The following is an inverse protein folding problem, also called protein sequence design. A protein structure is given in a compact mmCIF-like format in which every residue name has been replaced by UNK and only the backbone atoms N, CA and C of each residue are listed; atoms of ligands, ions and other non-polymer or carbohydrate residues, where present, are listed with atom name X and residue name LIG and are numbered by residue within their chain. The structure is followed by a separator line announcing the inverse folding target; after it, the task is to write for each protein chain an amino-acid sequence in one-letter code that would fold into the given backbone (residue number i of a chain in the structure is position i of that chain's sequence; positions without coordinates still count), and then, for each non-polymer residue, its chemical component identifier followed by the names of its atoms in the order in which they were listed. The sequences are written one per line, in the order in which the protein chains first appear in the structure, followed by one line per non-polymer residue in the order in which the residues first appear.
data_IF_931831567239
#
_entry.id   IF_931831567239
#
_cell.length_a   1.000
_cell.length_b   1.000
_cell.length_c   1.000
_cell.angle_alpha   90.00
_cell.angle_beta   90.00
_cell.angle_gamma   90.00
#
_symmetry.space_group_name_H-M   'P 1'
#
loop_
_entity.id
_entity.type
_entity.pdbx_description
1 polymer ?
#
# COMPACT_ATOMS: atom_id res chain seq x y z
N UNK A 1 -3.57 -35.04 -27.97
CA UNK A 1 -2.57 -34.32 -27.40
C UNK A 1 -3.19 -32.98 -26.55
N UNK A 2 -3.93 -33.12 -25.08
CA UNK A 2 -4.07 -31.99 -24.54
C UNK A 2 -2.64 -31.16 -24.41
N UNK A 3 -2.96 -30.00 -25.05
CA UNK A 3 -1.65 -28.90 -24.45
C UNK A 3 -2.25 -28.37 -22.89
N UNK A 4 -1.02 -28.88 -22.44
CA UNK A 4 -0.67 -28.45 -20.69
C UNK A 4 -0.38 -27.04 -20.50
N UNK A 5 -1.75 -26.58 -20.75
CA UNK A 5 -1.03 -24.71 -20.10
C UNK A 5 -0.95 -24.74 -19.24
N UNK A 6 0.45 -24.16 -18.66
CA UNK A 6 0.73 -24.08 -17.46
C UNK A 6 0.28 -22.56 -16.78
N UNK A 7 -0.62 -22.70 -15.76
CA UNK A 7 -1.06 -21.62 -15.12
C UNK A 7 -0.05 -20.50 -15.34
N UNK A 8 -0.48 -18.83 -15.62
CA UNK A 8 -0.03 -18.00 -15.71
C UNK A 8 0.08 -17.74 -14.22
N UNK A 9 1.49 -17.35 -13.74
CA UNK A 9 1.93 -17.35 -12.33
C UNK A 9 0.43 -16.04 -11.79
N UNK A 10 0.23 -15.20 -12.63
CA UNK A 10 -0.38 -14.13 -11.99
C UNK A 10 -1.83 -14.87 -11.99
N UNK A 11 -2.34 -15.73 -12.26
CA UNK A 11 -3.80 -16.63 -11.79
C UNK A 11 -3.41 -17.21 -10.37
N UNK A 12 -2.29 -17.66 -10.16
CA UNK A 12 -2.33 -18.45 -8.45
C UNK A 12 -2.18 -16.91 -7.48
N UNK A 13 -1.57 -15.76 -8.40
CA UNK A 13 -1.50 -14.47 -7.26
C UNK A 13 -2.68 -14.05 -6.83
N UNK A 14 -3.28 -13.81 -7.83
CA UNK A 14 -4.79 -13.61 -7.48
C UNK A 14 -6.05 -14.00 -6.68
N UNK A 15 -5.75 -15.32 -6.38
CA UNK A 15 -6.57 -16.08 -5.22
C UNK A 15 -5.84 -15.94 -4.17
N UNK A 16 -5.15 -15.24 -3.31
CA UNK A 16 -4.98 -14.20 -2.49
C UNK A 16 -5.39 -12.62 -2.34
N UNK A 17 -5.95 -12.56 -3.15
CA UNK A 17 -6.13 -10.86 -3.19
C UNK A 17 -7.49 -10.73 -1.81
N UNK A 18 -7.33 -9.85 -0.56
CA UNK A 18 -8.53 -9.52 -0.04
C UNK A 18 -9.67 -9.17 -0.49
N UNK A 19 -10.41 -9.31 -0.28
CA UNK A 19 -12.13 -8.59 -1.19
C UNK A 19 -12.52 -8.04 0.26
N UNK A 20 -11.99 -7.38 1.00
CA UNK A 20 -12.52 -6.38 2.58
C UNK A 20 -14.01 -5.80 1.74
N UNK A 21 -15.04 -6.18 2.52
CA UNK A 21 -16.45 -5.16 2.32
C UNK A 21 -16.14 -3.88 3.03
N UNK A 22 -16.59 -3.10 1.95
CA UNK A 22 -16.07 -1.65 1.95
C UNK A 22 -16.95 -0.61 3.21
N UNK A 23 -16.29 -0.13 3.90
CA UNK A 23 -17.31 0.72 5.46
C UNK A 23 -18.06 1.59 4.50
N UNK A 24 -19.19 1.54 5.33
CA UNK A 24 -20.11 2.56 5.20
C UNK A 24 -19.26 3.93 5.34
N UNK A 25 -18.65 4.09 6.66
CA UNK A 25 -17.67 5.29 7.37
C UNK A 25 -16.31 5.06 6.86
N UNK A 26 -15.24 5.55 6.69
CA UNK A 26 -13.95 5.27 6.20
C UNK A 26 -13.27 6.26 7.02
N UNK A 27 -13.94 6.97 7.80
CA UNK A 27 -12.73 7.86 9.05
C UNK A 27 -12.70 6.93 10.11
N UNK A 28 -11.00 7.31 10.35
CA UNK A 28 -10.88 6.05 11.50
C UNK A 28 -11.37 6.49 13.32
N UNK A 29 -11.95 6.20 13.82
CA UNK A 29 -12.04 6.01 15.22
C UNK A 29 -10.24 5.38 16.08
N UNK A 30 -9.69 5.85 16.18
CA UNK A 30 -8.84 5.11 17.20
C UNK A 30 -9.22 4.67 18.55
N UNK A 31 -9.96 5.24 19.22
CA UNK A 31 -10.78 4.58 20.27
C UNK A 31 -11.78 2.97 20.15
N UNK A 32 -11.52 2.14 19.16
CA UNK A 32 -12.64 1.78 18.76
C UNK A 32 -11.30 0.55 17.84
N UNK A 33 -10.10 0.83 18.01
CA UNK A 33 -9.01 -0.09 17.41
C UNK A 33 -8.81 -1.26 17.86
N UNK A 34 -9.17 -2.04 17.38
CA UNK A 34 -8.37 -4.05 18.14
C UNK A 34 -6.75 -3.83 18.26
N UNK A 35 -6.92 -4.56 19.36
CA UNK A 35 -5.55 -4.70 19.58
C UNK A 35 -4.56 -5.35 18.74
N UNK A 36 -3.33 -5.10 18.38
CA UNK A 36 -2.76 -6.31 17.53
C UNK A 36 -1.30 -7.08 18.13
N UNK A 37 -1.00 -8.55 17.82
CA UNK A 37 0.04 -8.72 18.70
C UNK A 37 1.31 -8.20 17.95
N UNK A 38 2.54 -8.18 19.05
CA UNK A 38 3.83 -7.63 18.64
C UNK A 38 4.10 -7.46 17.08
N UNK A 39 3.84 -9.14 16.54
CA UNK A 39 4.76 -8.85 15.29
C UNK A 39 3.79 -7.96 13.68
N UNK A 40 2.19 -8.18 14.17
CA UNK A 40 1.54 -7.23 13.76
C UNK A 40 1.80 -6.07 13.93
N UNK A 41 1.92 -4.98 14.95
CA UNK A 41 1.86 -3.87 15.55
C UNK A 41 3.41 -3.71 14.83
N UNK A 42 4.23 -4.25 14.54
CA UNK A 42 5.35 -4.38 13.91
C UNK A 42 5.62 -4.24 12.23
N UNK A 43 4.77 -4.86 11.76
CA UNK A 43 4.06 -5.14 10.25
C UNK A 43 3.35 -3.54 9.82
N UNK A 44 2.35 -3.22 11.09
CA UNK A 44 1.59 -2.01 10.97
C UNK A 44 2.18 -0.99 10.61
N UNK A 45 3.09 -0.81 11.77
CA UNK A 45 4.28 0.25 12.15
C UNK A 45 4.62 1.08 10.68
N UNK A 46 5.73 -0.36 10.31
CA UNK A 46 6.19 -0.31 9.07
C UNK A 46 6.02 -0.14 8.00
N UNK A 47 4.38 -0.29 7.79
CA UNK A 47 3.68 0.27 6.40
C UNK A 47 3.11 1.26 6.75
N UNK A 48 2.81 1.86 8.29
CA UNK A 48 2.33 3.52 8.21
C UNK A 48 3.61 4.37 7.96
N UNK A 49 4.91 4.15 8.28
CA UNK A 49 6.46 4.62 7.88
C UNK A 49 6.67 4.98 6.34
N UNK A 50 5.86 3.95 5.35
CA UNK A 50 5.80 4.06 4.10
C UNK A 50 4.87 4.83 3.70
N UNK A 51 3.53 5.06 4.43
CA UNK A 51 2.57 6.07 4.10
C UNK A 51 3.25 7.54 4.68
N UNK A 52 3.57 7.50 5.41
CA UNK A 52 4.58 8.48 6.27
C UNK A 52 5.87 9.04 5.39
N UNK A 53 6.03 8.77 4.00
CA UNK A 53 6.89 9.23 2.85
C UNK A 53 8.89 8.83 3.77
N UNK A 54 8.51 7.60 4.60
CA UNK A 54 9.90 7.50 5.42
C UNK A 54 10.41 6.12 4.93
N UNK A 55 10.05 6.00 3.98
CA UNK A 55 10.36 3.93 3.46
C UNK A 55 12.03 4.31 3.80
N UNK A 56 12.34 2.72 4.53
CA UNK A 56 13.28 2.11 4.43
C UNK A 56 13.66 1.03 4.05
N UNK A 57 14.90 0.46 3.74
CA UNK A 57 14.59 -1.12 3.17
C UNK A 57 14.05 -2.11 4.57
N UNK A 58 14.22 -1.73 6.27
CA UNK A 58 13.63 -2.08 6.82
C UNK A 58 12.10 -2.16 6.74
N UNK A 59 11.49 -1.51 6.45
CA UNK A 59 9.90 -0.91 5.90
C UNK A 59 9.30 -1.81 4.90
N UNK A 60 10.33 -2.56 4.03
CA UNK A 60 10.13 -3.30 2.82
C UNK A 60 10.25 -5.12 3.37
N UNK A 61 11.58 -4.70 3.86
CA UNK A 61 11.18 -6.41 4.20
C UNK A 61 10.21 -6.89 5.09
N UNK A 62 8.73 -6.25 5.27
CA UNK A 62 7.94 -6.97 5.83
C UNK A 62 7.08 -7.43 4.68
N UNK A 63 7.53 -7.04 3.47
CA UNK A 63 6.42 -7.93 2.20
C UNK A 63 7.40 -9.28 1.61
N UNK A 64 6.50 -9.59 1.65
CA UNK A 64 7.74 -10.90 0.40
C UNK A 64 8.21 -10.74 -1.07
N UNK A 65 8.73 -11.46 -0.81
CA UNK A 65 9.54 -11.15 -2.67
C UNK A 65 8.71 -10.76 -3.36
N UNK A 66 7.54 -11.79 -3.56
CA UNK A 66 6.45 -12.07 -5.08
C UNK A 66 5.27 -11.42 -4.23
N UNK A 67 5.04 -10.08 -2.82
CA UNK A 67 4.31 -9.39 -2.92
C UNK A 67 3.49 -8.49 -3.91
N UNK A 68 1.85 -8.54 -3.45
CA UNK A 68 1.02 -7.86 -4.36
C UNK A 68 1.10 -6.24 -3.77
N UNK A 69 0.81 -4.99 -4.63
CA UNK A 69 0.39 -3.78 -4.34
C UNK A 69 -0.52 -4.00 -4.85
N UNK A 70 -1.97 -3.37 -4.63
CA UNK A 70 -3.15 -3.04 -5.44
C UNK A 70 -3.82 -1.69 -5.02
N UNK A 71 -3.66 -0.54 -5.73
CA UNK A 71 -4.03 0.53 -5.37
C UNK A 71 -5.06 0.87 -6.38
N UNK A 72 -5.96 2.14 -6.57
CA UNK A 72 -6.45 2.64 -7.44
C UNK A 72 -5.52 3.43 -8.60
N UNK A 73 -4.51 3.52 -8.28
CA UNK A 73 -3.39 4.09 -9.46
C UNK A 73 -2.41 3.32 -9.95
N UNK A 74 -1.97 2.20 -9.00
CA UNK A 74 -1.19 1.43 -9.34
C UNK A 74 -1.04 -0.19 -8.79
N UNK A 75 -0.69 -0.89 -9.94
CA UNK A 75 -0.47 -2.63 -9.09
C UNK A 75 1.05 -3.34 -9.48
N UNK A 76 1.13 -3.23 -8.13
CA UNK A 76 2.73 -4.20 -7.92
C UNK A 76 3.01 -5.52 -8.02
N UNK A 77 3.55 -6.42 -8.72
CA UNK A 77 3.32 -7.81 -8.39
C UNK A 77 4.62 -8.32 -7.62
N UNK A 78 5.73 -7.54 -7.42
CA UNK A 78 6.89 -6.88 -6.72
C UNK A 78 7.01 -6.23 -5.58
N UNK A 79 8.13 -6.94 -4.50
CA UNK A 79 8.59 -5.72 -3.37
C UNK A 79 9.66 -4.83 -4.30
N UNK A 80 10.06 -5.01 -5.34
CA UNK A 80 10.97 -3.81 -6.15
C UNK A 80 9.90 -3.26 -6.47
N UNK A 81 9.26 -3.39 -7.07
CA UNK A 81 7.52 -2.62 -7.61
C UNK A 81 7.17 -1.73 -6.38
N UNK A 82 6.74 -2.32 -5.21
CA UNK A 82 6.37 -1.56 -4.73
C UNK A 82 7.29 -0.74 -3.76
N UNK A 83 8.68 -1.22 -3.57
CA UNK A 83 9.63 -0.26 -3.23
C UNK A 83 9.88 1.04 -3.94
N UNK A 84 9.76 1.04 -5.32
CA UNK A 84 9.35 2.36 -6.22
C UNK A 84 8.56 2.97 -5.77
N UNK A 85 7.16 2.75 -5.97
CA UNK A 85 6.50 3.46 -5.36
C UNK A 85 6.62 4.08 -4.08
N UNK A 86 6.57 3.49 -3.13
CA UNK A 86 6.80 4.22 -1.89
C UNK A 86 8.52 5.36 -1.82
N UNK A 87 9.40 4.71 -2.59
CA UNK A 87 10.40 5.65 -2.56
C UNK A 87 10.26 7.25 -3.59
N UNK A 88 9.27 7.13 -4.38
CA UNK A 88 8.61 7.87 -4.94
C UNK A 88 7.85 8.98 -4.60
N UNK A 89 7.44 8.90 -3.11
CA UNK A 89 6.46 9.08 -2.40
C UNK A 89 6.93 10.64 -2.19
N UNK A 90 8.08 10.68 -1.70
CA UNK A 90 9.00 11.87 -1.38
C UNK A 90 9.47 12.76 -2.01
N UNK A 91 9.26 12.74 -3.19
CA UNK A 91 9.35 13.33 -4.49
C UNK A 91 8.24 14.00 -4.66
N UNK A 92 7.28 13.29 -4.64
CA UNK A 92 5.55 13.94 -5.15
C UNK A 92 5.25 14.86 -3.74
N UNK A 93 5.18 14.73 -2.78
CA UNK A 93 4.92 15.06 -1.71
C UNK A 93 5.77 15.82 -0.74
N UNK A 94 5.81 17.13 -0.50
CA UNK A 94 6.51 17.91 0.26
C UNK A 94 6.25 17.38 1.59
N UNK A 95 5.33 16.83 2.21
CA UNK A 95 4.75 16.24 3.12
C UNK A 95 4.04 15.42 3.05
N UNK A 96 3.70 14.23 4.34
CA UNK A 96 3.13 13.06 4.11
C UNK A 96 2.94 12.78 5.87
N UNK A 97 1.72 12.61 6.36
CA UNK A 97 1.35 12.33 7.70
C UNK A 97 0.38 11.14 7.35
N UNK A 98 0.10 10.23 9.04
CA UNK A 98 -1.13 9.47 8.89
C UNK A 98 -1.21 9.91 10.25
N UNK A 99 -2.78 10.51 10.39
CA UNK A 99 -3.40 11.45 11.25
C UNK A 99 -4.17 10.12 12.20
N UNK A 100 -4.61 9.66 11.78
CA UNK A 100 -5.24 8.36 12.62
C UNK A 100 -5.89 7.13 11.74
N UNK A 101 -5.50 5.61 12.59
CA UNK A 101 -5.97 4.53 12.03
C UNK A 101 -6.84 3.40 13.09
N UNK A 102 -7.57 3.18 12.45
CA UNK A 102 -8.73 2.25 13.59
C UNK A 102 -8.43 0.88 12.58
N UNK A 103 -7.78 -0.51 13.77
CA UNK A 103 -7.72 -1.77 13.15
C UNK A 103 -9.13 -2.01 13.30
N UNK A 104 -9.92 -2.54 12.13
CA UNK A 104 -11.18 -3.16 12.03
C UNK A 104 -11.33 -4.57 11.72
N UNK A 105 -9.90 -5.10 11.47
CA UNK A 105 -10.02 -6.63 11.14
C UNK A 105 -8.49 -7.06 11.64
N UNK A 106 -8.79 -8.27 12.17
CA UNK A 106 -7.53 -9.28 12.27
C UNK A 106 -7.34 -10.34 12.64
N UNK A 107 -7.58 -11.03 11.66
CA UNK A 107 -8.05 -12.94 11.73
C UNK A 107 -6.65 -13.44 11.72
N UNK A 108 -6.81 -14.70 11.32
CA UNK A 108 -5.41 -15.75 11.10
C UNK A 108 -4.66 -15.28 9.71
N UNK A 109 -5.11 -14.48 8.82
CA UNK A 109 -4.25 -14.37 8.08
C UNK A 109 -4.51 -13.27 7.23
N UNK A 110 -5.50 -12.08 7.77
CA UNK A 110 -5.64 -11.02 7.31
C UNK A 110 -5.39 -9.96 8.31
N UNK A 111 -5.44 -8.65 7.74
CA UNK A 111 -5.43 -7.23 8.99
C UNK A 111 -6.05 -6.28 8.18
N UNK A 112 -6.92 -5.28 8.81
CA UNK A 112 -7.71 -4.36 7.88
C UNK A 112 -7.63 -3.17 9.17
N UNK A 113 -7.34 -2.24 8.44
CA UNK A 113 -7.72 -1.39 9.19
C UNK A 113 -7.90 0.13 8.69
N UNK A 114 -8.75 1.14 8.65
CA UNK A 114 -9.39 2.40 8.08
C UNK A 114 -7.81 3.41 8.93
N UNK A 115 -7.72 4.29 7.79
CA UNK A 115 -6.61 5.37 7.10
C UNK A 115 -6.99 6.51 7.22
N UNK A 116 -6.39 7.48 8.24
CA UNK A 116 -6.58 9.06 7.33
C UNK A 116 -5.29 9.28 7.84
N UNK A 117 -4.87 9.87 5.80
CA UNK A 117 -3.66 10.32 5.39
C UNK A 117 -3.54 11.58 5.04
N UNK A 118 -2.90 12.72 5.39
CA UNK A 118 -2.78 14.57 5.37
C UNK A 118 -1.53 13.94 3.89
N UNK A 119 -1.87 14.39 2.83
CA UNK A 119 -0.53 14.71 1.72
C UNK A 119 -0.48 16.24 1.52
N UNK A 120 0.83 16.84 1.58
CA UNK A 120 0.98 18.08 1.35
C UNK A 120 1.84 17.97 -0.25
N UNK A 121 1.60 18.98 -1.02
CA UNK A 121 2.54 18.52 -2.81
C UNK A 121 3.23 19.54 -2.79
N UNK A 122 4.02 18.92 -3.08
CA UNK A 122 5.63 19.73 -3.42
C UNK A 122 4.96 21.17 -4.34
N UNK A 123 5.97 22.27 -4.05
CA UNK A 123 6.09 23.23 -5.33
C UNK A 123 4.14 24.15 -4.87
N UNK A 124 2.96 23.67 -4.45
CA UNK A 124 1.95 24.13 -4.57
C UNK A 124 1.51 24.43 -2.91
N UNK A 125 1.66 23.94 -2.07
CA UNK A 125 1.34 24.13 -0.90
C UNK A 125 0.02 23.63 -0.72
N UNK A 126 -0.79 22.38 -1.58
CA UNK A 126 -1.69 22.26 -1.35
C UNK A 126 -1.93 21.29 -0.72
N UNK A 127 -2.63 21.05 0.42
CA UNK A 127 -3.20 19.98 1.74
C UNK A 127 -3.83 19.48 1.23
N UNK A 128 -4.05 17.58 1.15
CA UNK A 128 -5.09 17.37 1.02
C UNK A 128 -5.46 16.01 2.14
N UNK A 129 -6.38 15.84 2.65
CA UNK A 129 -6.47 14.57 3.47
C UNK A 129 -7.52 13.64 3.00
N UNK A 130 -7.15 12.77 2.83
CA UNK A 130 -7.63 11.37 2.29
C UNK A 130 -8.08 10.26 3.52
N UNK A 131 -9.37 9.09 3.62
CA UNK A 131 -9.58 8.25 4.11
C UNK A 131 -9.73 7.05 3.32
N UNK A 132 -8.87 6.32 3.87
CA UNK A 132 -8.93 4.89 3.29
C UNK A 132 -8.95 3.55 3.84
N UNK A 133 -9.34 2.11 3.76
CA UNK A 133 -9.30 1.15 4.05
C UNK A 133 -8.19 0.52 3.42
N UNK A 134 -7.14 0.18 4.46
CA UNK A 134 -6.04 -1.09 3.83
C UNK A 134 -6.25 -1.57 4.37
N UNK A 135 -6.26 -2.66 3.69
CA UNK A 135 -5.94 -4.22 3.96
C UNK A 135 -5.01 -5.31 3.03
N UNK A 136 -4.69 -6.36 3.94
CA UNK A 136 -3.42 -6.78 4.36
C UNK A 136 -3.83 -8.75 4.08
N UNK A 137 -3.25 -9.64 3.59
CA UNK A 137 -2.99 -10.57 3.15
C UNK A 137 -1.48 -11.11 3.97
N UNK A 138 -1.65 -11.65 5.12
CA UNK A 138 -0.22 -11.94 5.82
C UNK A 138 -0.08 -13.64 5.52
N UNK A 139 1.08 -14.08 5.25
CA UNK A 139 1.63 -15.67 5.62
C UNK A 139 2.68 -15.85 6.28
N UNK A 140 2.97 -16.71 6.95
CA UNK A 140 3.84 -17.35 7.73
C UNK A 140 5.16 -17.94 6.90
N UNK A 141 5.94 -17.16 6.88
CA UNK A 141 7.17 -17.73 6.32
C UNK A 141 7.96 -18.11 7.42
N UNK A 142 8.54 -19.90 7.00
CA UNK A 142 9.48 -20.59 7.89
C UNK A 142 10.58 -20.17 7.78
N UNK A 143 11.20 -20.03 9.01
CA UNK A 143 12.80 -18.91 9.06
C UNK A 143 13.51 -19.83 7.77
N UNK A 144 14.14 -19.39 7.10
CA UNK A 144 15.41 -19.81 5.95
C UNK A 144 16.57 -20.55 6.17
N UNK A 145 16.79 -21.33 5.79
CA UNK A 145 18.04 -22.53 5.69
C UNK A 145 19.19 -21.26 5.80
N UNK A 146 19.10 -20.06 5.72
CA UNK A 146 19.93 -18.96 5.68
C UNK A 146 20.42 -18.22 7.37
N UNK A 147 19.16 -18.15 7.87
CA UNK A 147 19.57 -17.41 9.14
C UNK A 147 19.73 -18.34 10.37
N UNK A 148 20.41 -18.14 11.46
CA UNK A 148 20.86 -18.92 12.69
C UNK A 148 19.34 -19.28 13.30
N UNK A 149 20.07 -20.48 14.15
CA UNK A 149 19.08 -21.71 14.44
C UNK A 149 17.91 -20.99 15.41
N UNK A 150 16.93 -19.56 15.34
CA UNK A 150 16.43 -19.09 16.28
C UNK A 150 15.27 -18.28 15.62
N UNK A 151 15.21 -18.23 14.63
CA UNK A 151 14.04 -17.36 14.50
C UNK A 151 12.51 -18.12 14.24
N UNK A 152 12.10 -17.75 15.07
CA UNK A 152 10.16 -17.88 14.97
C UNK A 152 9.60 -17.89 14.01
N UNK A 153 8.86 -18.77 12.93
CA UNK A 153 8.02 -18.24 11.97
C UNK A 153 7.53 -17.04 11.95
N UNK A 154 7.81 -16.14 10.45
CA UNK A 154 7.86 -14.88 10.43
C UNK A 154 6.57 -14.52 9.76
N UNK A 155 5.15 -13.24 9.90
CA UNK A 155 4.21 -13.39 9.39
C UNK A 155 4.79 -12.00 7.87
N UNK A 156 4.70 -12.26 6.76
CA UNK A 156 5.18 -11.14 6.31
C UNK A 156 3.99 -10.86 4.68
N UNK A 157 3.44 -9.96 4.42
CA UNK A 157 2.54 -9.56 3.48
C UNK A 157 3.16 -10.23 2.17
N UNK A 158 1.84 -10.52 1.67
CA UNK A 158 1.80 -11.00 0.23
C UNK A 158 0.73 -10.63 -0.48
N UNK A 159 -0.35 -9.71 0.24
CA UNK A 159 -1.12 -8.80 -0.55
C UNK A 159 -1.30 -7.63 0.10
N UNK A 160 -1.14 -6.34 -0.52
CA UNK A 160 -1.78 -5.29 0.57
C UNK A 160 -2.09 -4.56 -0.65
N UNK A 161 -3.55 -4.16 -0.46
CA UNK A 161 -4.85 -3.47 -1.08
C UNK A 161 -5.10 -2.24 -0.45
N UNK A 162 -5.08 -0.93 -1.15
CA UNK A 162 -5.68 0.29 -0.69
C UNK A 162 -6.64 0.94 -1.40
N UNK A 163 -7.88 0.57 -0.56
CA UNK A 163 -9.03 1.43 -1.22
C UNK A 163 -9.50 2.21 -0.58
N UNK A 164 -9.23 3.84 -1.51
CA UNK A 164 -9.91 5.04 -0.63
C UNK A 164 -11.30 5.05 -1.33
N UNK A 165 -11.76 6.64 -0.30
CA UNK A 165 -13.12 6.46 -0.07
C UNK A 165 -13.51 7.15 -1.49
N UNK A 166 -14.72 6.60 -2.31
CA UNK A 166 -15.30 7.40 -3.25
C UNK A 166 -15.27 8.80 -3.89
N UNK A 167 -15.63 9.75 -2.64
CA UNK A 167 -15.65 10.98 -2.30
C UNK A 167 -14.20 11.30 -2.84
N UNK A 168 -12.87 10.75 -2.39
CA UNK A 168 -11.83 11.36 -3.17
C UNK A 168 -11.36 10.90 -4.37
N UNK A 169 -12.08 10.53 -5.33
CA UNK A 169 -12.13 10.46 -6.44
C UNK A 169 -12.75 11.17 -7.46
N UNK A 170 -13.62 11.75 -7.03
CA UNK A 170 -14.66 12.96 -7.67
C UNK A 170 -13.39 14.20 -8.23
N UNK A 171 -14.25 14.51 -9.35
CA UNK A 171 -13.45 15.61 -9.96
C UNK A 171 -12.79 16.78 -9.93
N UNK A 172 -13.19 16.46 -8.14
CA UNK A 172 -12.58 17.67 -7.47
C UNK A 172 -11.49 17.37 -6.37
N UNK A 173 -10.98 16.21 -6.35
CA UNK A 173 -10.52 15.41 -5.26
C UNK A 173 -8.97 14.94 -5.73
N UNK A 174 -8.40 14.13 -5.00
CA UNK A 174 -6.92 13.65 -5.72
C UNK A 174 -6.92 12.94 -6.39
N UNK A 175 -7.76 11.94 -7.20
CA UNK A 175 -8.01 11.75 -8.23
C UNK A 175 -7.77 12.75 -9.79
N UNK A 176 -8.09 13.78 -10.00
CA UNK A 176 -8.37 15.13 -10.78
C UNK A 176 -6.73 15.55 -10.55
N UNK A 177 -6.54 15.26 -9.45
CA UNK A 177 -4.92 16.24 -9.22
C UNK A 177 -3.84 14.84 -10.06
N UNK A 178 -4.27 13.81 -9.78
CA UNK A 178 -3.16 12.73 -10.01
C UNK A 178 -2.98 12.47 -11.82
N UNK A 179 -4.41 12.78 -12.22
CA UNK A 179 -5.04 12.88 -13.50
C UNK A 179 -4.22 14.37 -14.95
N UNK A 180 -3.78 15.46 -13.79
CA UNK A 180 -2.94 16.59 -14.02
C UNK A 180 -1.73 16.36 -13.81
N UNK A 181 -1.12 15.55 -12.77
CA UNK A 181 -0.14 15.50 -12.55
C UNK A 181 0.58 14.41 -13.45
N UNK A 182 -0.54 13.09 -13.87
CA UNK A 182 0.34 12.71 -15.43
C UNK A 182 0.19 13.83 -16.62
N UNK A 183 -0.67 14.50 -16.93
CA UNK A 183 -0.57 15.20 -17.66
C UNK A 183 0.79 16.63 -17.81
N UNK A 184 1.03 17.09 -16.68
CA UNK A 184 2.26 17.69 -16.04
C UNK A 184 3.53 17.48 -16.17
N UNK A 185 3.55 15.68 -15.86
CA UNK A 185 4.66 15.13 -16.18
C UNK A 185 5.33 14.78 -17.30
N UNK A 186 4.19 14.32 -17.96
CA UNK A 186 4.50 14.23 -19.58
C UNK A 186 4.83 15.33 -20.11
N UNK A 187 4.35 16.68 -19.96
CA UNK A 187 4.34 17.56 -20.49
C UNK A 187 5.70 18.44 -20.24
N UNK A 188 6.64 18.05 -19.34
CA UNK A 188 8.01 18.22 -18.60
C UNK A 188 9.33 17.04 -19.32
N UNK A 189 8.19 15.87 -20.46
CA UNK A 189 9.07 14.77 -20.84
C UNK A 189 9.22 15.53 -22.39
N UNK A 190 8.52 16.33 -22.82
CA UNK A 190 8.49 16.49 -24.11
C UNK A 190 9.81 17.10 -24.75
N UNK A 191 10.64 16.44 -25.16
CA UNK A 191 11.65 17.19 -25.96
C UNK A 191 10.77 18.42 -26.69
N UNK A 192 11.26 19.47 -26.89
CA UNK A 192 10.93 20.58 -27.12
C UNK A 192 11.11 19.91 -29.14
N UNK A 193 10.27 19.78 -29.84
CA UNK A 193 10.15 19.51 -31.09
C UNK A 193 9.50 21.14 -31.52
N UNK A 194 10.62 22.50 -31.24
CA UNK A 194 10.53 23.57 -32.15
C UNK A 194 10.22 23.49 -33.68
N UNK A 195 9.53 24.28 -34.07
CA UNK A 195 9.00 24.92 -35.23
C UNK A 195 8.88 24.04 -36.62
#
# INVERSE_FOLDING_TARGET
MPSTTTPDPSHEQRTHEPHPTPPENYTPDPTASLPLPPSRAAIHRHILNLYGGSASEADMQVYAPRAIYDDPFSYCDTRHKIAGQWYGIPKLFAHSETLATEVVANEADTMVWKQRQRYTFAGVHVTKTVDSLVSLRLEKVPPGDGGGEEEAATEKVVYHKDMWNERDYSHEGFGAWFKKLNGCVFSLVAPGVGR
#
